data_IF_950256818227
#
_entry.id   IF_950256818227
#
_cell.length_a   1.000
_cell.length_b   1.000
_cell.length_c   1.000
_cell.angle_alpha   90.00
_cell.angle_beta   90.00
_cell.angle_gamma   90.00
#
_symmetry.space_group_name_H-M   'P 1'
#
loop_
_entity.id
_entity.type
_entity.pdbx_description
1 polymer ?
#
# COMPACT_ATOMS: atom_id res chain seq x y z
N UNK A 1 2.85 -3.54 5.81
CA UNK A 1 1.57 -3.08 6.82
C UNK A 1 1.05 -1.51 6.71
N UNK A 2 -0.12 -1.56 7.57
CA UNK A 2 -0.67 0.02 7.36
C UNK A 2 -0.27 1.27 8.65
N UNK A 3 0.22 1.46 8.34
CA UNK A 3 0.64 2.97 9.44
C UNK A 3 -0.73 4.10 9.42
N UNK A 4 -0.73 4.61 10.27
CA UNK A 4 -2.18 5.99 10.86
C UNK A 4 -3.55 5.28 11.23
N UNK A 5 -4.61 5.90 11.41
CA UNK A 5 -6.35 5.55 11.70
C UNK A 5 -6.11 5.69 10.28
N UNK A 6 -7.52 4.75 9.72
CA UNK A 6 -7.71 4.20 8.65
C UNK A 6 -8.71 5.04 7.95
N UNK A 7 -9.24 6.24 9.09
CA UNK A 7 -10.21 7.01 8.34
C UNK A 7 -9.74 8.54 8.34
N UNK A 8 -8.13 8.48 8.96
CA UNK A 8 -7.96 9.90 8.82
C UNK A 8 -7.00 9.74 7.96
N UNK A 9 -6.23 11.06 7.44
CA UNK A 9 -5.39 11.50 6.28
C UNK A 9 -3.84 11.14 5.79
N UNK A 10 -3.70 10.50 7.39
CA UNK A 10 -2.04 9.53 7.44
C UNK A 10 -2.18 7.95 6.99
N UNK A 11 -3.29 7.72 7.13
CA UNK A 11 -3.33 6.49 6.67
C UNK A 11 -2.69 6.11 5.35
N UNK A 12 -1.49 4.95 5.75
CA UNK A 12 -0.80 4.87 4.43
C UNK A 12 -0.27 3.49 4.72
N UNK A 13 0.64 3.05 3.58
CA UNK A 13 1.45 1.66 3.72
C UNK A 13 2.69 1.46 3.39
N UNK A 14 3.35 0.97 4.38
CA UNK A 14 4.79 1.25 4.64
C UNK A 14 5.14 -0.60 4.80
N UNK A 15 6.69 -0.77 4.31
CA UNK A 15 6.89 -1.71 4.26
C UNK A 15 8.63 -2.05 4.91
N UNK A 16 9.04 -3.47 5.27
CA UNK A 16 10.41 -3.47 6.26
C UNK A 16 10.95 -4.66 5.40
N UNK A 17 12.11 -5.28 4.73
CA UNK A 17 13.04 -6.41 4.98
C UNK A 17 13.55 -6.77 5.41
N UNK A 18 13.58 -8.29 5.36
CA UNK A 18 14.17 -9.39 6.88
C UNK A 18 15.07 -10.22 5.77
N UNK A 19 15.71 -10.94 6.19
CA UNK A 19 16.12 -12.15 5.94
C UNK A 19 16.10 -13.67 6.62
N UNK A 20 14.81 -13.37 7.53
CA UNK A 20 14.40 -14.25 7.91
C UNK A 20 12.60 -14.17 8.26
N UNK A 21 12.08 -15.22 7.98
CA UNK A 21 10.35 -14.54 8.20
C UNK A 21 10.08 -14.08 9.84
N UNK A 22 10.57 -14.01 10.93
CA UNK A 22 10.63 -14.34 11.83
C UNK A 22 11.67 -12.78 12.16
N UNK A 23 11.96 -11.92 11.25
CA UNK A 23 12.88 -10.57 11.74
C UNK A 23 14.27 -11.15 11.94
N UNK A 24 15.08 -9.77 12.49
CA UNK A 24 14.18 -8.86 12.76
C UNK A 24 13.82 -7.78 10.94
N UNK A 25 12.68 -7.37 11.15
CA UNK A 25 12.29 -6.31 10.23
C UNK A 25 13.14 -5.12 10.18
N UNK A 26 13.38 -4.71 9.05
CA UNK A 26 14.33 -3.19 8.87
C UNK A 26 13.31 -2.97 8.12
N UNK A 27 12.41 -1.42 8.53
CA UNK A 27 11.34 -0.67 8.33
C UNK A 27 12.39 0.17 6.78
N UNK A 28 11.84 -0.26 5.57
CA UNK A 28 12.59 0.28 4.81
C UNK A 28 11.94 2.01 4.47
N UNK A 29 10.47 2.08 3.95
CA UNK A 29 9.80 3.15 3.20
C UNK A 29 7.84 3.09 3.43
N UNK A 30 8.01 4.21 2.55
CA UNK A 30 6.42 4.22 2.98
C UNK A 30 6.02 4.14 1.20
N UNK A 31 5.35 3.48 0.75
CA UNK A 31 4.72 2.74 -0.60
C UNK A 31 3.95 3.15 -0.89
N UNK A 32 2.67 3.73 -0.30
CA UNK A 32 1.30 4.15 -0.79
C UNK A 32 0.95 5.05 0.20
N UNK A 33 0.48 6.44 -0.49
CA UNK A 33 0.04 7.05 0.40
C UNK A 33 -1.10 7.90 -0.27
N UNK A 34 -2.27 8.09 0.57
CA UNK A 34 -3.41 9.59 -0.21
C UNK A 34 -2.65 10.38 -1.08
N UNK A 35 -3.28 10.55 -2.28
CA UNK A 35 -3.45 12.15 -3.21
C UNK A 35 -4.51 12.63 -2.86
N UNK A 36 -4.54 13.63 -1.86
CA UNK A 36 -5.64 14.06 -0.96
C UNK A 36 -6.91 15.28 -2.43
N UNK A 37 -5.89 15.17 -3.88
CA UNK A 37 -6.89 15.30 -4.93
C UNK A 37 -7.77 14.10 -5.45
N UNK A 38 -7.55 13.36 -5.27
CA UNK A 38 -8.47 12.07 -6.12
C UNK A 38 -8.95 10.92 -4.73
N UNK A 39 -8.35 10.66 -3.93
CA UNK A 39 -8.73 10.44 -2.84
C UNK A 39 -8.72 10.14 -1.22
N UNK A 40 -9.29 9.53 -0.23
CA UNK A 40 -8.31 9.67 0.76
C UNK A 40 -8.31 8.38 1.36
N UNK A 41 -7.26 8.03 2.60
CA UNK A 41 -7.53 6.93 3.47
C UNK A 41 -7.37 5.54 2.56
N UNK A 42 -5.78 5.44 2.18
CA UNK A 42 -5.13 4.47 0.94
C UNK A 42 -4.70 3.88 1.91
N UNK A 43 -5.34 2.45 1.70
CA UNK A 43 -4.13 1.53 2.91
C UNK A 43 -5.31 -0.02 2.92
N UNK A 44 -4.51 -0.99 3.97
CA UNK A 44 -4.79 -2.23 3.79
C UNK A 44 -4.42 -3.20 2.88
N UNK A 45 -3.72 -2.60 2.40
CA UNK A 45 -3.20 -3.52 1.26
C UNK A 45 -2.73 -5.46 1.08
N UNK A 46 -3.34 -6.14 0.23
CA UNK A 46 -2.81 -7.10 -0.10
C UNK A 46 -1.54 -6.90 -1.70
N UNK A 47 -1.04 -8.37 -1.61
CA UNK A 47 -0.28 -8.00 -2.56
C UNK A 47 -0.14 -9.25 -4.00
N UNK A 48 -0.39 -9.44 -5.00
CA UNK A 48 -0.42 -10.45 -5.87
C UNK A 48 1.03 -10.32 -7.15
N UNK A 49 1.31 -11.59 -7.51
CA UNK A 49 2.29 -11.76 -8.66
C UNK A 49 1.02 -12.28 -9.59
N UNK A 50 1.30 -12.10 -10.85
CA UNK A 50 0.93 -12.68 -11.67
C UNK A 50 1.86 -14.27 -12.15
N UNK A 51 1.08 -15.76 -11.66
CA UNK A 51 1.90 -16.53 -12.32
C UNK A 51 2.71 -16.89 -13.12
N UNK A 52 4.21 -16.93 -13.54
CA UNK A 52 4.96 -17.41 -14.26
C UNK A 52 5.91 -16.34 -14.72
N UNK A 53 5.32 -14.76 -13.97
CA UNK A 53 5.83 -13.89 -14.21
C UNK A 53 6.56 -12.76 -13.30
N UNK A 54 7.05 -11.62 -13.84
CA UNK A 54 7.54 -10.65 -12.38
C UNK A 54 6.51 -9.54 -12.43
N UNK A 55 5.25 -10.03 -12.62
CA UNK A 55 4.30 -8.64 -12.61
C UNK A 55 3.53 -8.86 -11.52
N UNK A 56 3.70 -7.71 -10.84
CA UNK A 56 3.35 -7.48 -9.62
C UNK A 56 1.90 -6.05 -9.08
N UNK A 57 0.96 -6.72 -8.54
CA UNK A 57 -0.03 -5.46 -8.01
C UNK A 57 -0.40 -5.73 -6.91
N UNK A 58 -0.63 -4.76 -6.15
CA UNK A 58 -1.18 -4.56 -4.79
C UNK A 58 -2.74 -3.61 -5.25
N UNK A 59 -3.40 -4.62 -4.54
CA UNK A 59 -4.23 -4.13 -4.18
C UNK A 59 -4.76 -3.76 -2.66
N UNK A 60 -5.58 -2.44 -2.80
CA UNK A 60 -5.75 -1.83 -1.30
C UNK A 60 -7.50 -1.34 -1.14
N UNK A 61 -7.77 -0.30 -0.43
CA UNK A 61 -9.11 0.15 -0.38
C UNK A 61 -8.51 1.76 -0.03
N UNK A 62 -9.28 2.48 -0.74
CA UNK A 62 -9.66 4.01 -0.33
C UNK A 62 -10.59 4.60 -0.45
N UNK A 63 -10.81 6.01 -0.15
CA UNK A 63 -12.07 6.32 -0.02
C UNK A 63 -12.50 7.97 -0.87
N UNK A 64 -13.19 7.51 -1.61
CA UNK A 64 -13.87 8.46 -2.70
C UNK A 64 -13.79 9.74 -1.85
N UNK A 65 -13.55 11.37 -2.86
CA UNK A 65 -13.66 12.69 -2.07
C UNK A 65 -15.14 12.61 -1.71
N UNK A 66 -15.77 12.49 -2.47
CA UNK A 66 -17.45 12.41 -2.10
C UNK A 66 -18.00 11.73 -0.86
N UNK A 67 -17.14 10.94 -0.38
CA UNK A 67 -17.94 10.08 0.94
C UNK A 67 -16.84 10.54 2.28
N UNK A 68 -17.64 11.13 3.34
CA UNK A 68 -17.68 11.26 4.58
C UNK A 68 -17.54 10.59 5.31
N UNK A 69 -18.44 9.28 5.14
CA UNK A 69 -18.17 7.90 6.20
C UNK A 69 -16.84 6.90 5.76
N UNK A 70 -16.26 6.61 7.11
CA UNK A 70 -15.04 5.86 7.15
C UNK A 70 -14.90 4.54 6.19
N UNK A 71 -16.26 4.24 7.03
CA UNK A 71 -16.75 2.66 6.21
C UNK A 71 -16.97 2.71 4.44
N UNK A 72 -17.14 4.34 3.74
CA UNK A 72 -17.20 3.82 2.23
C UNK A 72 -16.10 3.57 1.57
N UNK A 73 -15.77 2.59 1.59
CA UNK A 73 -14.41 1.92 1.13
C UNK A 73 -14.50 1.72 -0.48
N UNK A 74 -13.61 1.71 -0.95
CA UNK A 74 -13.76 0.89 -2.62
C UNK A 74 -12.01 0.33 -2.76
N UNK A 75 -12.16 -0.72 -3.38
CA UNK A 75 -11.05 -1.56 -3.48
C UNK A 75 -10.32 -0.62 -4.93
N UNK A 76 -9.25 -1.17 -5.09
CA UNK A 76 -8.09 -0.08 -5.68
C UNK A 76 -7.24 -1.35 -6.00
N UNK A 77 -6.91 -1.15 -7.20
CA UNK A 77 -5.51 -1.96 -7.69
C UNK A 77 -4.11 -1.23 -8.73
N UNK A 78 -3.34 -1.17 -8.34
CA UNK A 78 -2.14 -0.63 -9.14
C UNK A 78 -0.67 -1.39 -9.44
N UNK A 79 -0.25 -1.34 -10.01
CA UNK A 79 1.04 -1.92 -10.25
C UNK A 79 2.28 -1.82 -9.55
N UNK A 80 2.65 -2.57 -8.95
CA UNK A 80 3.71 -2.76 -8.17
C UNK A 80 5.04 -3.05 -8.59
N UNK A 81 6.21 -2.19 -8.22
CA UNK A 81 7.78 -2.16 -9.23
C UNK A 81 8.62 -2.61 -8.37
N UNK A 82 9.39 -3.18 -8.10
CA UNK A 82 11.00 -2.87 -7.65
C UNK A 82 11.86 -2.74 -8.75
N UNK A 83 12.80 -1.93 -7.47
CA UNK A 83 13.94 -1.71 -7.79
C UNK A 83 15.41 -2.29 -8.20
N UNK A 84 16.66 -1.87 -8.90
CA UNK A 84 17.01 -3.30 -9.01
C UNK A 84 17.85 -3.76 -8.40
N UNK A 85 17.64 -2.84 -6.92
CA UNK A 85 18.48 -3.36 -5.20
C UNK A 85 17.01 -4.39 -4.72
N UNK A 86 15.81 -4.46 -5.47
CA UNK A 86 15.08 -4.98 -4.69
C UNK A 86 13.86 -4.47 -3.62
N UNK A 87 14.32 -3.48 -3.93
CA UNK A 87 13.42 -2.58 -2.86
C UNK A 87 11.79 -1.77 -3.68
N UNK A 88 10.80 -1.75 -2.81
CA UNK A 88 9.41 -1.64 -3.92
C UNK A 88 9.57 -0.23 -4.25
N UNK A 89 9.10 0.37 -5.33
CA UNK A 89 8.94 1.73 -5.56
C UNK A 89 7.63 1.88 -5.20
N UNK A 90 7.49 3.61 -4.44
CA UNK A 90 6.10 3.69 -4.31
C UNK A 90 4.82 3.76 -5.61
N UNK A 91 4.09 3.50 -4.74
CA UNK A 91 2.73 3.09 -6.16
C UNK A 91 2.03 4.49 -6.37
#
# INVERSE_FOLDING_TARGET
WSEGGWTGPDYRVAYAIADSPLGPFERIGTILEQDGRIANGAGHNSVINIPGTDEWYMVYHRRPLSEKDGNARMTCIDKMVFDDDGKILPV
#
